data_IF_055661470321
#
_entry.id   IF_055661470321
#
_cell.length_a   1.000
_cell.length_b   1.000
_cell.length_c   1.000
_cell.angle_alpha   90.00
_cell.angle_beta   90.00
_cell.angle_gamma   90.00
#
_symmetry.space_group_name_H-M   'P 1'
#
loop_
_entity.id
_entity.type
_entity.pdbx_description
1 polymer ?
#
# COMPACT_ATOMS: atom_id res chain seq x y z
N UNK A 1 3.12 3.33 37.97
CA UNK A 1 2.19 2.69 37.21
C UNK A 1 2.62 3.13 36.07
N UNK A 2 3.46 2.39 35.00
CA UNK A 2 4.18 2.47 33.94
C UNK A 2 3.04 2.88 32.96
N UNK A 3 2.62 3.87 32.01
CA UNK A 3 1.88 3.88 31.11
C UNK A 3 2.89 3.52 30.13
N UNK A 4 2.50 1.99 29.64
CA UNK A 4 2.85 1.76 28.12
C UNK A 4 2.29 2.60 27.01
N UNK A 5 2.29 3.45 26.69
CA UNK A 5 2.15 4.41 25.14
C UNK A 5 2.95 3.44 24.16
N UNK A 6 1.84 2.35 23.59
CA UNK A 6 1.63 1.97 22.24
C UNK A 6 1.97 3.12 21.49
N UNK A 7 3.21 3.91 21.33
CA UNK A 7 3.77 4.50 20.04
C UNK A 7 2.98 3.20 18.87
N UNK A 8 1.93 3.68 18.83
CA UNK A 8 1.55 3.24 16.83
C UNK A 8 2.37 3.97 15.76
N UNK A 9 2.84 2.99 15.57
CA UNK A 9 4.59 3.87 14.86
C UNK A 9 3.94 4.03 13.42
N UNK A 10 3.70 5.66 13.55
CA UNK A 10 3.51 6.35 12.30
C UNK A 10 3.84 6.30 11.28
N UNK A 11 3.92 5.68 9.96
CA UNK A 11 4.84 5.38 8.66
C UNK A 11 5.52 6.66 8.30
N UNK A 12 6.55 7.14 7.72
CA UNK A 12 6.77 7.41 7.10
C UNK A 12 6.66 7.37 5.39
N UNK A 13 5.99 8.16 4.71
CA UNK A 13 5.31 7.78 3.37
C UNK A 13 6.79 7.83 2.48
N UNK A 14 7.82 8.94 2.52
CA UNK A 14 8.30 9.51 1.57
C UNK A 14 9.54 8.43 0.94
N UNK A 15 9.92 7.21 1.83
CA UNK A 15 10.50 6.41 1.09
C UNK A 15 10.97 5.00 1.92
N UNK A 16 10.16 4.35 2.90
CA UNK A 16 10.52 3.30 3.31
C UNK A 16 9.04 2.54 3.74
N UNK A 17 7.85 3.13 3.83
CA UNK A 17 7.02 2.71 3.63
C UNK A 17 6.50 0.97 3.52
N UNK A 18 7.03 0.03 2.45
CA UNK A 18 7.25 -0.63 2.12
C UNK A 18 8.01 -1.66 3.16
N UNK A 19 8.40 -1.36 4.20
CA UNK A 19 9.29 -1.94 5.31
C UNK A 19 8.14 -2.41 6.35
N UNK A 20 7.01 -0.91 6.04
CA UNK A 20 5.91 -1.83 7.73
C UNK A 20 4.36 -2.65 6.32
N UNK A 21 4.70 -3.03 5.30
CA UNK A 21 3.88 -4.06 5.05
C UNK A 21 4.94 -5.79 5.49
N UNK A 22 3.53 -6.45 6.10
CA UNK A 22 3.55 -7.94 6.63
C UNK A 22 2.41 -8.45 5.78
N UNK A 23 2.93 -9.42 5.47
CA UNK A 23 4.05 -10.40 5.15
C UNK A 23 4.77 -9.52 4.01
N UNK A 24 6.31 -10.28 4.29
CA UNK A 24 6.95 -9.27 3.22
C UNK A 24 6.65 -9.25 1.70
N UNK A 25 6.40 -8.17 1.58
CA UNK A 25 6.12 -7.92 0.01
C UNK A 25 6.87 -8.52 -1.18
N UNK A 26 8.13 -8.50 -1.14
CA UNK A 26 9.40 -8.64 -2.13
C UNK A 26 8.98 -9.39 -2.82
N UNK A 27 8.52 -10.46 -3.19
CA UNK A 27 8.76 -11.77 -4.16
C UNK A 27 7.02 -10.90 -5.01
N UNK A 28 6.07 -10.34 -4.58
CA UNK A 28 5.12 -9.76 -5.15
C UNK A 28 5.63 -8.41 -5.98
N UNK A 29 6.42 -8.16 -5.31
CA UNK A 29 6.76 -6.65 -5.80
C UNK A 29 7.74 -6.56 -7.10
N UNK A 30 8.72 -7.34 -6.73
CA UNK A 30 9.17 -8.47 -8.24
C UNK A 30 8.68 -8.57 -8.61
N UNK A 31 7.72 -9.48 -9.11
CA UNK A 31 7.00 -9.97 -10.23
C UNK A 31 5.98 -9.02 -10.70
N UNK A 32 5.66 -7.85 -9.64
CA UNK A 32 4.62 -6.96 -10.81
C UNK A 32 5.41 -6.18 -11.15
N UNK A 33 6.75 -5.40 -10.72
CA UNK A 33 7.50 -4.69 -11.41
C UNK A 33 8.21 -5.22 -12.85
N UNK A 34 8.44 -6.79 -12.60
CA UNK A 34 8.75 -7.23 -14.11
C UNK A 34 7.65 -6.94 -14.95
N UNK A 35 6.61 -6.77 -14.85
CA UNK A 35 5.31 -6.91 -15.21
C UNK A 35 4.96 -5.29 -15.46
N UNK A 36 5.67 -4.13 -14.93
CA UNK A 36 5.82 -3.17 -15.33
C UNK A 36 4.70 -2.73 -14.42
N UNK A 37 4.48 -2.94 -13.30
CA UNK A 37 3.25 -2.18 -12.36
C UNK A 37 4.16 -2.15 -10.55
N UNK A 38 4.05 -0.88 -10.47
CA UNK A 38 4.60 -0.41 -9.57
C UNK A 38 3.95 0.20 -8.38
N UNK A 39 3.89 -0.26 -7.45
CA UNK A 39 2.95 0.47 -6.44
C UNK A 39 3.39 2.30 -5.79
N UNK A 40 2.36 2.96 -5.25
CA UNK A 40 2.38 4.29 -4.87
C UNK A 40 1.83 4.62 -3.97
N UNK A 41 2.17 4.82 -3.00
CA UNK A 41 1.20 5.30 -1.84
C UNK A 41 1.11 7.09 -2.13
N UNK A 42 -0.75 7.22 -1.87
CA UNK A 42 -1.32 8.60 -1.95
C UNK A 42 -1.71 9.02 -1.01
N UNK A 43 -1.19 9.92 -0.35
CA UNK A 43 -1.80 10.93 0.31
C UNK A 43 -2.76 12.31 -0.27
N UNK A 44 -4.19 12.04 -0.05
CA UNK A 44 -5.12 13.34 -0.47
C UNK A 44 -4.90 14.01 0.24
N UNK A 45 -4.06 15.10 0.40
CA UNK A 45 -4.03 16.32 1.38
C UNK A 45 -5.02 17.12 1.11
N UNK A 46 -5.71 17.47 0.02
CA UNK A 46 -6.71 18.76 -0.27
C UNK A 46 -7.77 18.34 0.47
N UNK A 47 -8.39 17.00 1.31
CA UNK A 47 -9.41 16.90 1.68
C UNK A 47 -9.35 17.72 3.22
N UNK A 48 -10.09 17.79 4.01
CA UNK A 48 -10.51 18.42 5.02
C UNK A 48 -9.64 17.34 6.42
N UNK A 49 -10.05 15.96 5.78
CA UNK A 49 -9.20 15.39 6.57
C UNK A 49 -8.46 14.14 5.47
N UNK A 50 -6.98 14.10 5.44
CA UNK A 50 -5.76 13.47 4.81
C UNK A 50 -6.56 12.06 4.76
N UNK A 51 -6.50 11.58 3.42
CA UNK A 51 -6.54 9.91 3.28
C UNK A 51 -5.40 9.36 2.94
N UNK A 52 -4.67 8.25 2.94
CA UNK A 52 -4.04 7.39 2.25
C UNK A 52 -4.57 6.52 1.34
N UNK A 53 -3.92 6.16 0.15
CA UNK A 53 -4.23 5.21 -0.61
C UNK A 53 -2.95 4.16 -1.08
N UNK A 54 -3.02 3.18 -1.60
CA UNK A 54 -2.03 2.67 -2.51
C UNK A 54 -2.68 2.50 -3.88
N UNK A 55 -1.78 2.66 -4.79
CA UNK A 55 -2.10 2.77 -6.30
C UNK A 55 -1.63 1.98 -7.15
N UNK A 56 -1.52 1.11 -7.91
CA UNK A 56 -1.15 0.73 -8.74
C UNK A 56 -1.08 1.52 -10.24
N UNK A 57 0.26 1.93 -10.56
CA UNK A 57 0.42 2.28 -11.92
C UNK A 57 1.22 1.43 -13.02
N UNK A 58 0.40 1.21 -14.18
CA UNK A 58 1.31 0.98 -15.18
C UNK A 58 2.39 1.47 -15.63
N UNK A 59 3.60 1.03 -16.62
CA UNK A 59 4.54 1.79 -16.88
C UNK A 59 4.04 2.98 -18.32
N UNK A 60 2.82 2.45 -18.95
CA UNK A 60 1.97 4.26 -19.71
C UNK A 60 1.83 5.29 -19.03
N UNK A 61 1.75 4.60 -17.40
CA UNK A 61 1.29 5.62 -16.13
C UNK A 61 -0.10 5.71 -15.96
N UNK A 62 -0.83 4.90 -16.74
CA UNK A 62 -2.03 4.70 -16.39
C UNK A 62 -2.37 4.35 -14.74
N UNK A 63 -3.32 4.39 -14.08
CA UNK A 63 -4.00 3.79 -12.92
C UNK A 63 -4.25 2.05 -13.25
N UNK A 64 -3.74 1.23 -12.96
CA UNK A 64 -3.85 -0.43 -13.16
C UNK A 64 -5.10 -1.10 -11.92
N UNK A 65 -4.58 -1.01 -10.54
CA UNK A 65 -5.73 -0.96 -9.62
C UNK A 65 -5.33 0.51 -8.68
N UNK A 66 -6.65 0.31 -7.44
CA UNK A 66 -6.23 1.06 -6.27
C UNK A 66 -6.58 0.34 -5.15
N UNK A 67 -6.72 0.46 -4.09
CA UNK A 67 -7.18 -0.04 -3.14
C UNK A 67 -8.35 0.41 -2.92
N UNK A 68 -9.53 -0.48 -2.18
CA UNK A 68 -10.67 -0.19 -2.59
C UNK A 68 -11.04 0.68 -0.99
N UNK A 69 -10.46 0.76 0.04
CA UNK A 69 -10.61 1.22 1.20
C UNK A 69 -9.72 2.14 1.21
N UNK A 70 -9.67 3.20 2.12
CA UNK A 70 -8.51 4.45 2.51
C UNK A 70 -8.59 4.24 3.53
N UNK A 71 -7.42 4.96 4.73
CA UNK A 71 -7.44 4.92 6.08
C UNK A 71 -6.92 6.58 6.24
N UNK A 72 -7.15 7.26 7.67
CA UNK A 72 -6.89 8.60 7.61
C UNK A 72 -4.99 8.77 7.84
N UNK A 73 -4.83 10.20 6.84
CA UNK A 73 -3.51 10.01 7.53
C UNK A 73 -2.92 10.84 8.66
N UNK A 74 -1.98 10.36 9.59
CA UNK A 74 -1.09 9.38 9.41
C UNK A 74 -1.42 7.98 9.63
N UNK A 75 -1.12 6.77 8.04
CA UNK A 75 -1.69 5.73 8.55
C UNK A 75 -0.69 4.67 9.54
N UNK A 76 -1.60 3.55 10.48
CA UNK A 76 -0.54 2.92 10.86
C UNK A 76 0.23 1.75 10.09
N UNK A 77 1.04 1.21 10.70
CA UNK A 77 1.76 -0.35 9.95
C UNK A 77 0.55 -1.06 9.10
N UNK A 78 0.03 -1.70 10.36
CA UNK A 78 -0.98 -2.72 10.16
C UNK A 78 -2.20 -2.10 8.58
N UNK A 79 -2.44 -1.11 8.51
CA UNK A 79 -3.37 0.05 8.12
C UNK A 79 -2.87 0.08 6.20
N UNK A 80 -1.58 0.29 6.51
CA UNK A 80 -1.00 0.50 5.18
C UNK A 80 -0.86 -1.09 4.54
N UNK A 81 -0.32 -1.71 5.25
CA UNK A 81 -0.30 -3.21 5.28
C UNK A 81 -1.49 -3.78 4.47
N UNK A 82 -2.68 -3.32 5.07
CA UNK A 82 -4.04 -3.79 4.66
C UNK A 82 -4.28 -3.25 3.39
N UNK A 83 -4.22 -1.75 3.06
CA UNK A 83 -4.33 -1.32 1.38
C UNK A 83 -3.54 -1.74 0.24
N UNK A 84 -2.11 -1.86 0.95
CA UNK A 84 -1.31 -3.01 -0.05
C UNK A 84 -1.69 -3.95 -0.45
N UNK A 85 -1.97 -4.85 0.31
CA UNK A 85 -2.59 -5.99 -0.02
C UNK A 85 -3.57 -6.34 -1.05
N UNK A 86 -4.65 -5.31 -0.45
CA UNK A 86 -6.18 -5.21 -0.65
C UNK A 86 -5.96 -4.40 -2.36
N UNK A 87 -4.65 -3.78 -3.25
CA UNK A 87 -4.39 -3.41 -4.04
C UNK A 87 -3.84 -4.10 -4.79
N UNK A 88 -3.11 -4.76 -4.44
CA UNK A 88 -2.06 -5.91 -4.99
C UNK A 88 -3.26 -7.40 -5.34
N UNK A 89 -4.11 -7.42 -4.59
CA UNK A 89 -5.18 -9.02 -4.99
C UNK A 89 -6.06 -7.73 -5.95
N UNK A 90 -6.35 -6.78 -5.68
CA UNK A 90 -7.13 -6.21 -6.77
C UNK A 90 -6.39 -6.38 -8.24
N UNK A 91 -5.15 -6.03 -8.55
CA UNK A 91 -4.29 -6.25 -9.60
C UNK A 91 -3.68 -7.81 -10.13
N UNK A 92 -3.59 -8.54 -9.22
CA UNK A 92 -3.64 -9.99 -9.99
C UNK A 92 -4.74 -10.40 -10.21
N UNK A 93 -5.99 -10.00 -9.76
CA UNK A 93 -7.19 -10.40 -10.22
C UNK A 93 -7.36 -9.66 -11.60
N UNK A 94 -7.30 -8.41 -11.43
CA UNK A 94 -7.57 -8.20 -13.35
C UNK A 94 -6.68 -8.60 -14.22
N UNK A 95 -5.32 -8.78 -13.77
CA UNK A 95 -4.26 -9.32 -14.40
C UNK A 95 -4.62 -10.81 -14.83
N UNK A 96 -5.45 -11.51 -14.15
CA UNK A 96 -5.69 -12.79 -14.31
C UNK A 96 -4.23 -14.02 -13.85
N UNK A 97 -3.63 -13.19 -12.82
CA UNK A 97 -2.58 -14.10 -12.43
C UNK A 97 -2.92 -13.96 -10.88
N UNK A 98 -3.19 -15.41 -9.72
CA UNK A 98 -3.20 -15.39 -8.49
C UNK A 98 -2.30 -14.94 -8.23
N UNK A 99 -1.73 -14.55 -6.89
CA UNK A 99 -1.25 -14.11 -5.81
C UNK A 99 -0.50 -16.01 -5.65
N UNK A 100 0.09 -16.48 -6.14
CA UNK A 100 0.66 -18.04 -5.70
C UNK A 100 1.27 -18.31 -4.87
N UNK A 101 1.04 -18.82 -3.42
CA UNK A 101 2.15 -19.10 -2.29
C UNK A 101 3.85 -19.19 -2.28
#
# INVERSE_FOLDING_TARGET
MEALQHTRDVVPLDRDWRRCIHPDPTRYLKQLSSRGYAPEVVVSSWLPEPRVSVVYRARDGRVASVCNENCAYPPTEEQLSALFWQATDELCRVLGAPLSE
#
